data_IF_685412904972
#
_entry.id   IF_685412904972
#
_cell.length_a   1.000
_cell.length_b   1.000
_cell.length_c   1.000
_cell.angle_alpha   90.00
_cell.angle_beta   90.00
_cell.angle_gamma   90.00
#
_symmetry.space_group_name_H-M   'P 1'
#
loop_
_entity.id
_entity.type
_entity.pdbx_description
1 polymer ?
#
# COMPACT_ATOMS: atom_id res chain seq x y z
N UNK A 1 -11.46 77.81 23.01
CA UNK A 1 -10.18 77.17 23.00
C UNK A 1 -10.39 75.74 23.08
N UNK A 2 -11.25 75.31 24.50
CA UNK A 2 -11.37 74.14 24.03
C UNK A 2 -12.14 73.36 23.72
N UNK A 3 -13.16 73.58 23.26
CA UNK A 3 -13.86 72.45 22.06
C UNK A 3 -13.51 71.98 20.41
N UNK A 4 -12.36 73.14 20.11
CA UNK A 4 -11.33 72.49 19.12
C UNK A 4 -10.68 71.41 19.00
N UNK A 5 -10.09 71.79 20.59
CA UNK A 5 -8.94 70.20 20.85
C UNK A 5 -9.79 69.05 20.99
N UNK A 6 -11.13 69.08 21.70
CA UNK A 6 -12.06 68.09 22.21
C UNK A 6 -12.78 67.71 20.70
N UNK A 7 -12.87 68.23 19.85
CA UNK A 7 -13.13 67.51 18.51
C UNK A 7 -11.96 66.91 17.69
N UNK A 8 -11.11 67.67 17.40
CA UNK A 8 -9.63 66.88 17.39
C UNK A 8 -9.28 65.43 17.69
N UNK A 9 -10.03 65.04 19.01
CA UNK A 9 -9.48 64.05 19.76
C UNK A 9 -10.75 62.81 19.70
N UNK A 10 -11.54 63.50 19.30
CA UNK A 10 -12.72 62.87 19.19
C UNK A 10 -12.69 62.06 17.44
N UNK A 11 -11.54 62.62 16.66
CA UNK A 11 -11.48 61.97 15.61
C UNK A 11 -10.47 61.42 15.59
N UNK A 12 -9.70 61.40 15.61
CA UNK A 12 -8.26 60.58 16.28
C UNK A 12 -8.96 59.04 16.56
N UNK A 13 -9.55 59.17 17.43
CA UNK A 13 -10.38 57.87 18.15
C UNK A 13 -10.88 56.84 17.34
N UNK A 14 -11.64 58.06 16.28
CA UNK A 14 -12.91 56.83 15.36
C UNK A 14 -11.85 56.47 14.10
N UNK A 15 -10.36 56.79 14.02
CA UNK A 15 -9.58 56.42 13.13
C UNK A 15 -9.08 55.14 13.51
N UNK A 16 -8.84 54.63 14.68
CA UNK A 16 -8.03 53.46 15.16
C UNK A 16 -8.71 52.24 15.03
N UNK A 17 -9.95 52.56 14.77
CA UNK A 17 -11.05 50.99 14.93
C UNK A 17 -11.14 50.44 13.63
N UNK A 18 -10.31 50.62 12.64
CA UNK A 18 -10.60 50.04 11.15
C UNK A 18 -9.58 49.07 10.82
N UNK A 19 -8.84 48.58 11.41
CA UNK A 19 -7.36 48.11 10.57
C UNK A 19 -7.32 46.96 11.36
N UNK A 20 -9.03 46.32 11.72
CA UNK A 20 -8.69 44.94 12.01
C UNK A 20 -9.19 44.04 10.50
N UNK A 21 -8.45 43.84 9.63
CA UNK A 21 -8.29 42.78 8.37
C UNK A 21 -7.84 41.91 9.55
N UNK A 22 -9.51 40.85 9.61
CA UNK A 22 -9.65 39.19 9.90
C UNK A 22 -9.34 38.97 8.27
N UNK A 23 -7.25 38.47 8.73
CA UNK A 23 -6.79 37.50 7.31
C UNK A 23 -7.27 36.07 8.15
N UNK A 24 -8.73 36.10 7.15
CA UNK A 24 -9.73 35.00 6.73
C UNK A 24 -8.23 33.83 6.48
N UNK A 25 -7.91 33.09 7.31
CA UNK A 25 -7.13 32.21 7.14
C UNK A 25 -7.71 31.22 5.99
N UNK A 26 -6.75 31.41 4.63
CA UNK A 26 -7.47 30.87 3.68
C UNK A 26 -7.62 29.36 4.15
N UNK A 27 -8.38 28.40 3.97
CA UNK A 27 -8.66 26.61 4.60
C UNK A 27 -7.98 26.19 3.40
N UNK A 28 -7.09 25.49 3.72
CA UNK A 28 -6.43 24.70 3.15
C UNK A 28 -6.41 23.27 2.56
N UNK A 29 -6.90 22.16 1.86
CA UNK A 29 -7.43 21.09 1.30
C UNK A 29 -6.47 20.68 0.66
N UNK A 30 -6.22 19.28 0.63
CA UNK A 30 -5.39 18.29 -0.29
C UNK A 30 -5.98 17.24 -0.22
N UNK A 31 -5.61 16.37 -1.49
CA UNK A 31 -6.39 15.04 -1.71
C UNK A 31 -5.00 13.90 -2.41
N UNK A 32 -4.52 12.88 -1.42
CA UNK A 32 -4.07 12.01 -1.85
C UNK A 32 -4.35 10.29 -2.11
N UNK A 33 -4.16 10.36 -3.73
CA UNK A 33 -4.81 9.23 -4.45
C UNK A 33 -3.41 8.02 -3.67
N UNK A 34 -4.33 7.29 -2.86
CA UNK A 34 -3.76 6.00 -2.05
C UNK A 34 -2.89 5.30 -3.42
N UNK A 35 -3.87 4.23 -4.17
CA UNK A 35 -3.78 3.51 -5.41
C UNK A 35 -2.26 4.10 -5.91
N UNK A 36 -2.58 5.33 -6.16
CA UNK A 36 -0.88 6.05 -7.04
C UNK A 36 0.09 5.40 -5.97
N UNK A 37 0.01 5.82 -4.82
CA UNK A 37 1.05 5.93 -3.45
C UNK A 37 2.00 4.32 -3.82
N UNK A 38 0.69 3.00 -3.42
CA UNK A 38 1.33 1.85 -3.81
C UNK A 38 1.52 1.86 -5.03
N UNK A 39 1.34 2.29 -6.38
CA UNK A 39 2.02 1.76 -7.41
C UNK A 39 3.16 2.62 -8.04
N UNK A 40 3.63 3.41 -7.65
CA UNK A 40 4.56 4.93 -7.70
C UNK A 40 5.44 4.86 -6.86
N UNK A 41 5.03 4.62 -5.56
CA UNK A 41 6.14 5.14 -4.45
C UNK A 41 7.62 3.57 -3.91
N UNK A 42 8.71 4.39 -4.20
CA UNK A 42 9.55 3.53 -4.34
C UNK A 42 9.59 2.45 -2.95
N UNK A 43 9.46 2.70 -1.74
CA UNK A 43 8.80 1.92 -1.03
C UNK A 43 7.83 0.79 -1.36
N UNK A 44 7.46 0.82 -1.99
CA UNK A 44 5.93 -0.50 -2.41
C UNK A 44 6.93 -1.40 -3.64
N UNK A 45 7.08 -0.08 -4.17
CA UNK A 45 8.76 -0.72 -5.36
C UNK A 45 9.58 -1.80 -4.61
N UNK A 46 9.67 -1.59 -3.34
CA UNK A 46 11.19 -2.36 -2.69
C UNK A 46 10.24 -3.52 -1.65
N UNK A 47 8.86 -3.33 -1.44
CA UNK A 47 8.16 -4.54 -0.89
C UNK A 47 7.87 -5.67 -1.67
N UNK A 48 7.27 -4.94 -3.02
CA UNK A 48 7.08 -5.88 -4.06
C UNK A 48 8.36 -6.76 -4.70
N UNK A 49 9.33 -6.00 -4.41
CA UNK A 49 10.63 -7.24 -4.83
C UNK A 49 11.19 -7.86 -4.07
N UNK A 50 11.21 -7.50 -2.56
CA UNK A 50 11.61 -8.24 -1.79
C UNK A 50 10.13 -9.36 -1.54
N UNK A 51 8.86 -9.33 -1.51
CA UNK A 51 7.90 -10.54 -1.80
C UNK A 51 8.49 -11.64 -2.56
N UNK A 52 8.71 -11.01 -4.07
CA UNK A 52 9.16 -11.87 -5.66
C UNK A 52 10.67 -12.71 -4.80
N UNK A 53 11.38 -11.74 -4.61
CA UNK A 53 12.63 -12.39 -4.06
C UNK A 53 12.51 -13.62 -3.14
N UNK A 54 11.64 -13.41 -2.29
CA UNK A 54 11.28 -14.21 -0.85
C UNK A 54 10.72 -15.54 -1.60
N UNK A 55 9.90 -15.37 -2.33
CA UNK A 55 9.06 -16.56 -2.73
C UNK A 55 9.13 -17.04 -4.04
N UNK A 56 9.69 -16.39 -5.23
CA UNK A 56 9.96 -16.94 -6.29
C UNK A 56 10.44 -18.46 -6.77
N UNK A 57 11.65 -18.72 -6.21
CA UNK A 57 11.79 -20.16 -5.46
C UNK A 57 10.88 -21.44 -5.02
N UNK A 58 10.31 -20.78 -4.05
CA UNK A 58 9.23 -21.47 -3.31
C UNK A 58 7.83 -22.25 -4.61
N UNK A 59 7.60 -20.77 -5.30
CA UNK A 59 6.68 -21.03 -6.43
C UNK A 59 7.09 -21.74 -7.30
N UNK A 60 8.28 -21.69 -7.84
CA UNK A 60 8.89 -22.84 -8.70
C UNK A 60 8.78 -24.23 -8.27
N UNK A 61 9.45 -24.59 -7.20
CA UNK A 61 9.22 -25.57 -6.37
C UNK A 61 8.14 -26.28 -6.41
N UNK A 62 7.18 -25.92 -6.08
CA UNK A 62 5.50 -25.74 -6.38
C UNK A 62 4.94 -26.28 -7.70
N UNK A 63 5.72 -25.24 -8.65
CA UNK A 63 5.00 -25.94 -10.23
C UNK A 63 5.84 -26.81 -10.37
N UNK A 64 7.13 -27.28 -10.03
CA UNK A 64 7.92 -28.80 -11.06
C UNK A 64 7.15 -29.20 -9.69
N UNK A 65 6.88 -29.50 -8.46
CA UNK A 65 6.16 -30.55 -7.68
C UNK A 65 4.82 -30.77 -8.19
N UNK A 66 4.00 -29.97 -8.91
CA UNK A 66 2.80 -30.21 -9.49
C UNK A 66 2.74 -31.05 -11.13
N UNK A 67 3.70 -30.58 -11.73
CA UNK A 67 4.01 -30.80 -13.20
C UNK A 67 4.31 -32.77 -12.73
N UNK A 68 5.31 -33.33 -11.77
CA UNK A 68 6.08 -34.07 -11.52
C UNK A 68 4.94 -34.67 -11.25
N UNK A 69 3.89 -34.95 -10.05
CA UNK A 69 2.71 -34.92 -9.78
C UNK A 69 1.92 -35.71 -11.00
N UNK A 70 1.74 -34.26 -11.99
CA UNK A 70 0.51 -34.71 -12.99
C UNK A 70 1.41 -35.49 -14.10
N UNK A 71 2.78 -35.85 -14.16
CA UNK A 71 3.10 -36.61 -15.13
C UNK A 71 3.49 -38.65 -14.52
N UNK A 72 3.63 -38.28 -13.11
CA UNK A 72 3.36 -39.55 -12.56
C UNK A 72 2.04 -40.03 -12.63
N UNK A 73 1.22 -39.20 -12.57
CA UNK A 73 -0.67 -39.72 -12.23
C UNK A 73 -1.15 -39.97 -13.76
N UNK A 74 -0.52 -39.74 -14.73
CA UNK A 74 -0.72 -39.84 -15.92
C UNK A 74 0.07 -41.03 -16.50
N UNK A 75 1.17 -41.36 -16.22
CA UNK A 75 2.10 -42.69 -16.31
C UNK A 75 1.40 -43.51 -15.67
N UNK A 76 0.87 -43.50 -14.28
CA UNK A 76 0.23 -44.52 -13.20
C UNK A 76 -1.44 -45.03 -14.44
N UNK A 77 -2.18 -43.92 -14.53
CA UNK A 77 -2.94 -44.43 -15.84
C UNK A 77 -2.79 -45.19 -16.84
N UNK A 78 -1.85 -45.43 -17.48
CA UNK A 78 -1.25 -45.74 -19.21
C UNK A 78 -0.57 -47.10 -18.56
N UNK A 79 -0.57 -46.94 -17.40
CA UNK A 79 0.25 -48.53 -16.82
C UNK A 79 -0.43 -48.95 -16.17
N UNK A 80 -1.34 -49.06 -15.36
CA UNK A 80 -2.06 -49.04 -14.19
C UNK A 80 -2.96 -50.54 -14.60
N UNK A 81 -3.35 -51.26 -16.06
CA UNK A 81 -4.05 -52.33 -16.94
C UNK A 81 -2.97 -53.57 -17.31
N UNK A 82 -1.55 -52.97 -16.41
CA UNK A 82 -0.72 -53.67 -17.07
C UNK A 82 0.03 -54.07 -15.98
N UNK A 83 0.14 -53.86 -14.62
CA UNK A 83 0.12 -53.89 -13.53
C UNK A 83 -0.28 -55.09 -12.57
N UNK A 84 0.71 -55.98 -11.85
CA UNK A 84 -0.13 -56.84 -11.35
C UNK A 84 -0.33 -56.29 -9.36
N UNK A 85 -1.76 -56.48 -9.52
CA UNK A 85 -2.33 -55.98 -8.31
C UNK A 85 -1.50 -55.14 -6.85
N UNK A 86 -0.57 -55.85 -6.44
CA UNK A 86 0.55 -55.65 -5.78
C UNK A 86 0.88 -54.49 -5.74
N UNK A 87 1.95 -53.64 -7.12
CA UNK A 87 2.19 -52.65 -7.59
C UNK A 87 1.26 -51.32 -8.03
N UNK A 88 0.03 -52.13 -8.05
CA UNK A 88 -0.97 -51.03 -8.31
C UNK A 88 -1.44 -50.73 -7.20
N UNK A 89 -1.44 -50.88 -6.49
CA UNK A 89 -2.44 -50.64 -4.89
C UNK A 89 -0.73 -49.86 -4.55
N UNK A 90 0.46 -50.39 -4.33
CA UNK A 90 1.48 -50.02 -3.98
C UNK A 90 1.71 -48.07 -4.58
N UNK A 91 1.72 -47.92 -5.98
CA UNK A 91 1.73 -46.83 -6.77
C UNK A 91 0.16 -45.93 -6.75
N UNK A 92 -0.87 -46.51 -6.57
CA UNK A 92 -1.80 -45.57 -6.09
C UNK A 92 -1.67 -44.77 -4.78
N UNK A 93 -1.29 -45.92 -4.24
CA UNK A 93 -0.97 -45.08 -2.32
C UNK A 93 -0.02 -44.24 -2.36
N UNK A 94 1.42 -43.98 -2.54
CA UNK A 94 2.24 -43.15 -3.72
C UNK A 94 2.07 -42.58 -4.13
N UNK A 95 1.28 -41.87 -4.82
CA UNK A 95 0.58 -40.81 -5.88
C UNK A 95 -0.69 -40.26 -4.80
N UNK A 96 -1.07 -40.54 -4.10
CA UNK A 96 -2.45 -40.56 -3.10
C UNK A 96 -1.31 -39.63 -2.09
N UNK A 97 -0.12 -40.00 -1.54
CA UNK A 97 0.78 -39.51 -0.32
C UNK A 97 1.18 -38.32 -1.15
N UNK A 98 1.80 -38.12 -1.80
CA UNK A 98 2.11 -37.26 -2.64
C UNK A 98 1.63 -36.19 -2.97
N UNK A 99 0.06 -36.01 -3.88
CA UNK A 99 -0.86 -35.04 -3.82
C UNK A 99 -1.21 -34.83 -2.92
N UNK A 100 -0.82 -35.51 -1.36
CA UNK A 100 -1.26 -34.67 -0.05
C UNK A 100 -0.45 -34.01 0.90
N UNK A 101 1.09 -34.15 0.55
CA UNK A 101 2.08 -33.54 0.52
C UNK A 101 2.26 -32.40 -0.39
N UNK A 102 1.95 -32.62 -1.88
CA UNK A 102 1.93 -30.89 -2.88
C UNK A 102 0.74 -29.75 -2.19
N UNK A 103 -0.49 -30.70 -2.22
CA UNK A 103 -1.65 -29.93 -1.61
C UNK A 103 -1.70 -29.12 -0.05
N UNK A 104 -0.87 -29.83 0.44
CA UNK A 104 -0.32 -29.53 2.17
C UNK A 104 1.22 -27.82 1.70
N UNK A 105 1.70 -28.45 1.00
CA UNK A 105 3.36 -27.26 1.06
C UNK A 105 2.07 -26.10 -0.52
N UNK A 106 1.74 -26.31 -0.87
CA UNK A 106 0.97 -24.88 -1.78
C UNK A 106 -0.39 -24.02 -0.91
N UNK A 107 -0.72 -24.69 0.17
CA UNK A 107 -1.46 -24.24 1.22
C UNK A 107 -0.35 -23.63 1.91
N UNK A 108 0.42 -23.70 3.02
CA UNK A 108 1.49 -22.84 4.05
C UNK A 108 2.33 -21.90 2.79
N UNK A 109 2.72 -22.24 1.30
CA UNK A 109 3.00 -21.43 0.71
C UNK A 109 2.00 -20.13 0.19
N UNK A 110 0.77 -20.36 0.09
CA UNK A 110 -0.22 -19.74 0.28
C UNK A 110 -0.67 -18.72 1.44
N UNK A 111 -0.74 -19.36 2.29
CA UNK A 111 -0.41 -18.54 3.86
C UNK A 111 0.64 -17.81 4.33
N UNK A 112 1.56 -18.56 3.94
CA UNK A 112 2.79 -17.91 4.01
C UNK A 112 2.87 -16.04 3.17
N UNK A 113 2.54 -16.30 1.98
CA UNK A 113 2.37 -15.12 0.62
C UNK A 113 1.53 -14.28 1.52
N UNK A 114 0.29 -14.69 1.57
CA UNK A 114 -0.86 -13.93 2.00
C UNK A 114 -0.34 -12.68 3.34
N UNK A 115 0.40 -13.49 4.10
CA UNK A 115 1.01 -12.84 5.69
C UNK A 115 1.56 -11.93 5.44
N UNK A 116 2.88 -12.30 4.56
CA UNK A 116 4.04 -11.86 4.17
C UNK A 116 3.41 -10.51 3.36
N UNK A 117 2.58 -10.57 2.03
CA UNK A 117 2.04 -9.15 1.43
C UNK A 117 1.36 -8.54 2.63
N UNK A 118 0.44 -8.64 3.44
CA UNK A 118 -0.05 -8.12 4.71
C UNK A 118 0.75 -6.92 5.39
N UNK A 119 2.29 -7.59 6.13
CA UNK A 119 3.16 -7.14 6.68
C UNK A 119 3.64 -5.80 5.51
N UNK A 120 3.88 -6.23 4.44
CA UNK A 120 4.45 -5.00 3.22
C UNK A 120 3.71 -4.16 3.13
N UNK A 121 2.68 -4.46 3.08
CA UNK A 121 1.22 -3.21 2.56
C UNK A 121 1.06 -2.41 4.43
N UNK A 122 1.13 -3.04 4.98
CA UNK A 122 1.53 -2.41 6.51
C UNK A 122 1.94 -1.59 6.56
N UNK A 123 3.52 -1.62 6.33
CA UNK A 123 4.70 -1.03 6.57
C UNK A 123 4.51 0.27 5.47
N UNK A 124 4.03 -0.32 4.04
CA UNK A 124 3.81 1.17 2.99
C UNK A 124 2.75 1.92 3.72
N UNK A 125 1.95 1.19 4.31
CA UNK A 125 0.66 2.49 4.41
C UNK A 125 1.44 3.57 5.89
N UNK A 126 1.91 2.84 6.57
CA UNK A 126 2.34 3.19 7.77
C UNK A 126 3.73 4.75 7.35
N UNK A 127 4.13 4.16 6.63
CA UNK A 127 5.39 5.13 5.83
C UNK A 127 4.46 6.21 5.12
N UNK A 128 3.48 5.79 4.23
CA UNK A 128 2.72 6.69 3.63
C UNK A 128 2.15 7.98 4.39
N UNK A 129 1.11 7.16 5.30
CA UNK A 129 0.55 8.33 6.68
C UNK A 129 1.69 9.18 6.97
N UNK A 130 3.26 8.72 7.27
CA UNK A 130 4.09 9.23 8.27
C UNK A 130 4.53 10.60 6.79
N UNK A 131 4.75 10.08 6.04
CA UNK A 131 4.92 11.55 4.60
C UNK A 131 3.93 12.70 3.88
N UNK A 132 2.37 11.76 4.52
CA UNK A 132 0.74 12.39 4.53
C UNK A 132 1.24 13.83 5.06
N UNK A 133 1.51 13.38 6.65
CA UNK A 133 1.62 14.45 7.95
C UNK A 133 2.89 14.95 7.67
N UNK A 134 3.64 14.81 7.20
CA UNK A 134 4.67 15.29 7.21
C UNK A 134 4.81 16.37 6.36
N UNK A 135 4.16 16.45 5.05
CA UNK A 135 3.45 17.24 3.77
C UNK A 135 2.60 17.86 4.61
N UNK A 136 1.47 17.48 5.30
CA UNK A 136 0.35 18.47 5.56
C UNK A 136 1.34 19.66 6.86
N UNK A 137 1.81 19.09 8.18
CA UNK A 137 2.58 19.83 8.71
C UNK A 137 3.37 21.15 7.92
N UNK A 138 4.37 20.51 6.96
CA UNK A 138 5.41 21.77 6.50
C UNK A 138 4.13 22.61 5.14
N UNK A 139 3.59 22.36 4.84
CA UNK A 139 2.52 22.98 4.10
C UNK A 139 1.13 23.85 4.71
N UNK A 140 1.31 23.80 5.33
CA UNK A 140 0.11 24.08 6.45
C UNK A 140 -0.92 23.63 5.73
N UNK A 141 -1.79 22.34 5.45
CA UNK A 141 -2.84 21.94 5.30
C UNK A 141 -3.69 21.85 6.73
N UNK A 142 -4.96 22.36 6.16
CA UNK A 142 -5.84 21.69 7.05
C UNK A 142 -6.62 20.54 7.24
N UNK A 143 -6.37 19.96 5.93
CA UNK A 143 -7.55 18.55 6.10
C UNK A 143 -6.78 17.66 4.81
N UNK A 144 -6.97 16.78 4.34
CA UNK A 144 -6.42 16.00 3.59
C UNK A 144 -7.44 14.50 3.40
N UNK A 145 -8.12 14.60 2.29
CA UNK A 145 -8.61 13.13 2.10
C UNK A 145 -8.16 12.32 1.15
N UNK A 146 -8.64 10.94 1.53
CA UNK A 146 -8.09 9.88 0.68
C UNK A 146 -8.86 9.31 -0.34
N UNK A 147 -10.35 9.69 -0.39
CA UNK A 147 -11.44 9.40 -1.24
C UNK A 147 -12.31 10.25 -1.42
N UNK A 148 -12.26 10.58 -2.80
CA UNK A 148 -13.08 11.29 -3.35
C UNK A 148 -13.85 11.36 -4.71
N UNK A 149 -15.14 11.13 -4.69
CA UNK A 149 -15.42 11.32 -6.64
C UNK A 149 -15.57 12.00 -7.43
N UNK A 150 -15.04 13.00 -6.50
CA UNK A 150 -14.28 14.55 -7.57
C UNK A 150 -13.57 14.98 -6.64
N UNK A 151 -12.28 15.80 -7.04
CA UNK A 151 -11.30 16.22 -7.07
C UNK A 151 -10.72 17.50 -8.29
N UNK A 152 -10.42 18.53 -7.65
CA UNK A 152 -10.14 19.42 -8.48
C UNK A 152 -8.68 19.25 -8.60
N UNK A 153 -7.63 18.70 -9.88
CA UNK A 153 -6.75 18.66 -9.71
C UNK A 153 -5.56 19.74 -9.09
N UNK A 154 -6.06 20.59 -8.53
CA UNK A 154 -5.24 21.86 -7.91
C UNK A 154 -4.82 21.45 -6.25
N UNK A 155 -5.88 20.19 -6.04
CA UNK A 155 -5.46 20.00 -4.50
C UNK A 155 -5.14 18.62 -4.72
N UNK A 156 -4.89 17.89 -5.88
CA UNK A 156 -4.07 16.71 -5.37
C UNK A 156 -2.52 17.04 -5.18
N UNK A 157 -2.49 16.61 -4.24
CA UNK A 157 -0.80 16.54 -3.69
C UNK A 157 0.04 15.13 -3.20
N UNK A 158 -0.55 14.47 -4.03
CA UNK A 158 -0.07 12.36 -4.13
C UNK A 158 1.41 13.00 -4.72
N UNK A 159 1.75 13.47 -5.73
CA UNK A 159 3.15 13.43 -5.98
C UNK A 159 4.13 14.15 -5.01
N UNK A 160 3.56 15.24 -4.23
CA UNK A 160 4.73 15.95 -3.36
C UNK A 160 4.67 15.16 -1.73
N UNK A 161 3.49 13.97 -1.71
CA UNK A 161 3.66 12.83 -0.54
C UNK A 161 4.35 11.79 -1.48
N UNK A 162 4.40 11.58 -2.63
CA UNK A 162 5.49 10.12 -2.78
C UNK A 162 6.59 10.69 -3.29
N UNK A 163 6.92 11.95 -3.58
CA UNK A 163 8.22 12.67 -2.98
C UNK A 163 9.39 12.43 -1.64
N UNK A 164 8.15 13.06 -0.92
CA UNK A 164 8.45 13.08 0.46
C UNK A 164 8.82 11.50 1.05
N UNK A 165 8.10 10.45 0.96
CA UNK A 165 7.83 9.07 0.85
C UNK A 165 9.14 8.51 0.47
N UNK A 166 9.96 8.70 -0.54
CA UNK A 166 11.14 8.38 -1.67
C UNK A 166 12.12 9.11 -0.97
N UNK A 167 12.10 10.16 -0.18
CA UNK A 167 13.38 10.82 0.55
C UNK A 167 13.26 9.98 1.51
N UNK A 168 12.48 9.61 2.39
CA UNK A 168 12.64 9.37 3.87
C UNK A 168 13.01 7.60 3.75
N UNK A 169 13.12 6.95 2.43
CA UNK A 169 13.36 5.56 2.15
C UNK A 169 14.81 5.66 1.97
N UNK A 170 15.37 7.13 1.32
CA UNK A 170 16.98 7.21 0.76
C UNK A 170 18.06 7.00 2.04
N UNK A 171 17.65 7.17 3.19
CA UNK A 171 18.33 7.66 4.36
C UNK A 171 18.32 6.11 5.69
#
# INVERSE_FOLDING_TARGET
MNTLLQKMSMALLAAACVTSVAQAQEFKMGFVNTERIFREAATAKQAQAKLEQEFSRREKELVDTGNTLKQASEKFEREAPTLAESQRTARQKQLIEQDREFQRKRREFQEDLNARKNEEQQIVVERANRAVKQVAESEKYDVIFQEAVYINPKHDITEKVIKALNASTAK
#
